data_IF_441360992438
#
_entry.id   IF_441360992438
#
_cell.length_a   1.000
_cell.length_b   1.000
_cell.length_c   1.000
_cell.angle_alpha   90.00
_cell.angle_beta   90.00
_cell.angle_gamma   90.00
#
_symmetry.space_group_name_H-M   'P 1'
#
loop_
_entity.id
_entity.type
_entity.pdbx_description
1 polymer ?
#
# COMPACT_ATOMS: atom_id res chain seq x y z
N UNK A 1 3.67 -23.61 9.01
CA UNK A 1 2.07 -24.17 8.92
C UNK A 1 1.67 -23.18 7.53
N UNK A 2 0.46 -24.02 7.04
CA UNK A 2 0.19 -23.45 5.92
C UNK A 2 -0.74 -22.17 6.63
N UNK A 3 -0.97 -20.88 5.65
CA UNK A 3 -1.58 -19.81 6.47
C UNK A 3 -3.56 -20.20 6.06
N UNK A 4 -3.99 -19.37 6.94
CA UNK A 4 -6.04 -19.39 7.15
C UNK A 4 -6.28 -19.27 5.85
N UNK A 5 -6.33 -18.36 4.97
CA UNK A 5 -6.33 -18.38 3.20
C UNK A 5 -5.80 -19.27 2.46
N UNK A 6 -4.47 -20.34 2.42
CA UNK A 6 -4.63 -21.35 2.06
C UNK A 6 -4.67 -22.56 1.84
N UNK A 7 -5.64 -22.58 3.53
CA UNK A 7 -7.07 -23.82 3.72
C UNK A 7 -8.26 -23.49 3.27
N UNK A 8 -8.46 -22.61 2.50
CA UNK A 8 -9.63 -22.08 2.19
C UNK A 8 -10.17 -21.06 0.37
N UNK A 9 -9.43 -22.09 -0.49
CA UNK A 9 -9.28 -21.77 -2.03
C UNK A 9 -10.69 -20.96 -2.46
N UNK A 10 -11.36 -21.53 -1.91
CA UNK A 10 -13.24 -20.86 -2.53
C UNK A 10 -13.34 -19.75 -2.19
N UNK A 11 -13.04 -19.11 -0.66
CA UNK A 11 -13.07 -17.52 -1.02
C UNK A 11 -11.41 -16.60 -0.94
N UNK A 12 -10.48 -17.44 -1.47
CA UNK A 12 -9.76 -16.30 -2.45
C UNK A 12 -10.50 -15.40 -3.14
N UNK A 13 -10.03 -13.99 -3.38
CA UNK A 13 -10.35 -13.05 -4.00
C UNK A 13 -11.69 -12.93 -3.48
N UNK A 14 -12.47 -13.12 -2.82
CA UNK A 14 -13.79 -12.67 -2.38
C UNK A 14 -13.68 -11.64 -1.35
N UNK A 15 -14.28 -10.12 -1.99
CA UNK A 15 -14.19 -9.04 -1.32
C UNK A 15 -13.01 -8.12 -1.68
N UNK A 16 -12.63 -6.86 -0.77
CA UNK A 16 -11.98 -5.93 -1.69
C UNK A 16 -10.56 -6.04 -1.76
N UNK A 17 -9.36 -5.79 -2.71
CA UNK A 17 -7.90 -5.79 -2.47
C UNK A 17 -7.26 -4.77 -2.97
N UNK A 18 -6.46 -4.76 -2.30
CA UNK A 18 -5.62 -3.12 -1.82
C UNK A 18 -4.38 -2.96 -2.52
N UNK A 19 -4.43 -1.96 -2.74
CA UNK A 19 -2.34 -2.00 -3.29
C UNK A 19 -1.96 -0.31 -3.20
N UNK A 20 -1.22 -0.21 -2.16
CA UNK A 20 -0.43 1.03 -2.48
C UNK A 20 0.59 1.88 -3.07
N UNK A 21 0.48 2.75 -3.48
CA UNK A 21 1.72 3.70 -3.96
C UNK A 21 1.89 5.20 -3.51
N UNK A 22 3.02 6.04 -3.39
CA UNK A 22 3.14 7.14 -3.07
C UNK A 22 4.34 7.99 -4.52
N UNK A 23 3.49 8.86 -5.13
CA UNK A 23 4.21 9.64 -5.87
C UNK A 23 4.49 11.43 -5.42
N UNK A 24 5.86 11.65 -5.46
CA UNK A 24 5.76 12.96 -5.65
C UNK A 24 5.13 13.94 -6.87
N UNK A 25 4.86 15.21 -6.16
CA UNK A 25 4.41 16.25 -6.40
C UNK A 25 5.16 17.16 -7.01
N UNK A 26 5.17 17.20 -8.16
CA UNK A 26 5.88 19.04 -9.04
C UNK A 26 7.04 18.83 -9.95
N UNK A 27 6.64 17.27 -10.90
CA UNK A 27 7.90 17.58 -12.01
C UNK A 27 6.68 16.89 -12.94
N UNK A 28 7.45 17.03 -14.36
CA UNK A 28 6.65 16.22 -15.54
C UNK A 28 6.75 14.74 -15.48
N UNK A 29 7.90 14.22 -14.83
CA UNK A 29 8.26 12.64 -14.54
C UNK A 29 7.17 11.82 -13.72
N UNK A 30 6.43 13.27 -12.48
CA UNK A 30 5.48 12.61 -11.99
C UNK A 30 4.03 12.46 -12.82
N UNK A 31 4.09 13.62 -13.46
CA UNK A 31 2.64 14.12 -14.50
C UNK A 31 2.74 12.91 -15.29
N UNK A 32 3.94 12.00 -15.77
CA UNK A 32 3.61 10.74 -16.62
C UNK A 32 3.27 9.89 -15.96
N UNK A 33 3.84 9.53 -14.61
CA UNK A 33 3.36 8.48 -13.50
C UNK A 33 1.93 7.88 -13.76
N UNK A 34 1.16 9.38 -13.77
CA UNK A 34 0.00 9.33 -13.07
C UNK A 34 -1.12 9.01 -14.39
N UNK A 35 -0.14 9.36 -15.44
CA UNK A 35 -1.22 8.96 -17.11
C UNK A 35 -0.78 7.74 -17.01
N UNK A 36 0.42 7.14 -16.79
CA UNK A 36 0.89 5.76 -16.96
C UNK A 36 0.13 4.45 -15.57
N UNK A 37 0.02 4.92 -14.62
CA UNK A 37 -0.92 4.46 -13.32
C UNK A 37 -2.29 4.32 -14.12
N UNK A 38 -2.43 5.44 -14.47
CA UNK A 38 -4.57 5.62 -15.12
C UNK A 38 -4.22 4.54 -16.36
N UNK A 39 -3.49 4.43 -17.45
CA UNK A 39 -3.33 3.60 -18.69
C UNK A 39 -3.33 2.22 -18.13
N UNK A 40 -2.40 2.01 -17.06
CA UNK A 40 -2.32 0.54 -16.80
C UNK A 40 -3.56 -0.14 -16.21
N UNK A 41 -4.17 0.78 -15.25
CA UNK A 41 -5.17 0.38 -14.08
C UNK A 41 -6.75 0.56 -15.17
N UNK A 42 -6.84 1.42 -16.41
CA UNK A 42 -7.62 1.30 -16.98
C UNK A 42 -7.78 0.34 -18.25
N UNK A 43 -6.73 -0.75 -18.38
CA UNK A 43 -5.94 -1.83 -19.19
C UNK A 43 -6.67 -2.81 -18.31
N UNK A 44 -6.18 -2.93 -17.41
CA UNK A 44 -6.23 -3.86 -16.48
C UNK A 44 -7.95 -4.40 -16.33
N UNK A 45 -8.85 -3.28 -16.22
CA UNK A 45 -10.04 -2.98 -15.97
C UNK A 45 -10.79 -4.02 -16.85
N UNK A 46 -10.13 -3.40 -18.11
CA UNK A 46 -10.28 -3.70 -19.66
C UNK A 46 -10.31 -5.70 -19.50
N UNK A 47 -9.37 -5.87 -19.29
CA UNK A 47 -9.06 -6.92 -19.60
C UNK A 47 -9.55 -8.07 -18.43
N UNK A 48 -10.25 -7.55 -17.37
CA UNK A 48 -10.21 -8.82 -16.60
C UNK A 48 -12.21 -8.17 -16.35
N UNK A 49 -12.52 -7.35 -17.39
CA UNK A 49 -14.19 -6.93 -16.56
C UNK A 49 -15.30 -8.03 -16.71
N UNK A 50 -14.96 -9.23 -17.41
CA UNK A 50 -15.51 -10.45 -16.78
C UNK A 50 -15.48 -10.95 -15.06
N UNK A 51 -14.85 -10.80 -14.79
CA UNK A 51 -14.56 -11.49 -13.37
C UNK A 51 -14.43 -9.93 -12.39
N UNK A 52 -14.17 -9.05 -12.68
CA UNK A 52 -14.21 -8.01 -11.62
C UNK A 52 -15.22 -7.15 -11.64
N UNK A 53 -16.10 -6.73 -10.39
CA UNK A 53 -17.43 -5.68 -10.15
C UNK A 53 -16.87 -4.49 -10.15
N UNK A 54 -15.61 -4.23 -9.75
CA UNK A 54 -15.05 -2.98 -9.48
C UNK A 54 -13.54 -2.62 -9.64
N UNK A 55 -12.94 -1.45 -10.25
CA UNK A 55 -12.11 -1.16 -9.79
C UNK A 55 -11.04 0.24 -9.60
N UNK A 56 -10.72 0.34 -8.78
CA UNK A 56 -10.55 2.11 -8.19
C UNK A 56 -8.70 2.51 -8.42
N UNK A 57 -8.80 3.56 -8.90
CA UNK A 57 -7.40 4.14 -8.85
C UNK A 57 -7.40 5.66 -8.22
N UNK A 58 -7.18 5.68 -6.98
CA UNK A 58 -7.80 7.22 -6.22
C UNK A 58 -5.68 7.46 -5.94
N UNK A 59 -5.95 9.31 -6.12
CA UNK A 59 -4.76 9.92 -5.96
C UNK A 59 -5.39 11.06 -4.49
N UNK A 60 -4.82 10.99 -3.40
CA UNK A 60 -4.83 11.39 -2.20
C UNK A 60 -3.51 12.37 -2.12
N UNK A 61 -4.35 13.81 -2.37
CA UNK A 61 -3.05 14.65 -1.79
C UNK A 61 -2.73 14.66 -0.42
N UNK A 62 -1.45 14.66 -0.33
CA UNK A 62 -1.09 15.29 1.08
C UNK A 62 -0.02 16.04 0.66
N UNK A 63 -0.56 17.46 1.22
CA UNK A 63 -0.10 19.25 1.10
C UNK A 63 0.83 19.02 2.10
N UNK A 64 2.16 20.23 1.77
CA UNK A 64 2.64 20.48 2.37
C UNK A 64 2.65 20.98 4.33
N UNK A 65 1.36 21.54 3.81
CA UNK A 65 0.96 21.97 5.17
C UNK A 65 0.47 20.91 6.12
N UNK A 66 -0.17 19.69 5.59
CA UNK A 66 -0.48 19.01 6.16
C UNK A 66 0.69 17.98 7.06
N UNK A 67 1.93 18.32 6.22
CA UNK A 67 3.05 17.45 6.70
C UNK A 67 3.87 17.83 7.32
N UNK A 68 3.50 19.18 7.59
CA UNK A 68 4.28 20.73 8.54
C UNK A 68 3.59 20.20 9.98
N UNK A 69 2.13 20.14 10.12
CA UNK A 69 1.54 20.18 10.87
C UNK A 69 1.78 18.45 11.81
N UNK A 70 1.67 17.65 10.71
CA UNK A 70 2.24 16.61 10.86
C UNK A 70 3.63 16.45 11.98
N UNK A 71 4.64 16.90 11.20
CA UNK A 71 6.10 16.84 11.94
C UNK A 71 6.02 17.59 13.67
N UNK A 72 5.30 18.55 13.22
CA UNK A 72 5.11 19.76 14.47
C UNK A 72 4.26 18.56 15.99
N UNK A 73 3.23 17.94 15.39
CA UNK A 73 2.67 17.36 16.73
C UNK A 73 3.28 16.19 17.38
N UNK A 74 3.94 15.54 18.21
CA UNK A 74 4.01 14.34 18.93
C UNK A 74 3.30 13.67 19.18
N UNK A 75 2.12 14.12 19.51
CA UNK A 75 0.96 12.94 19.70
C UNK A 75 0.20 12.57 18.53
N UNK A 76 0.25 12.97 17.58
CA UNK A 76 -0.02 12.54 16.19
C UNK A 76 1.72 12.00 15.40
N UNK A 77 2.12 11.92 16.01
CA UNK A 77 4.09 11.20 16.08
C UNK A 77 4.04 10.53 14.55
N UNK A 78 4.55 11.24 14.07
CA UNK A 78 5.78 10.56 12.96
C UNK A 78 5.28 9.62 11.80
N UNK A 79 3.99 9.20 11.80
CA UNK A 79 3.63 7.52 11.21
C UNK A 79 3.07 8.26 9.63
N UNK A 80 1.79 8.77 10.20
CA UNK A 80 0.94 9.06 8.66
C UNK A 80 1.39 10.09 7.72
N UNK A 81 2.37 11.26 8.03
CA UNK A 81 2.37 12.25 7.34
C UNK A 81 4.17 12.85 6.98
N UNK A 82 4.93 12.09 7.78
CA UNK A 82 6.07 12.16 8.10
C UNK A 82 6.95 11.79 6.57
N UNK A 83 6.85 12.14 5.80
CA UNK A 83 7.56 11.95 4.93
C UNK A 83 9.07 12.48 4.53
N UNK A 84 10.16 11.82 4.78
CA UNK A 84 11.65 12.16 4.89
C UNK A 84 12.51 11.38 3.68
N UNK A 85 13.17 12.02 2.89
CA UNK A 85 13.90 11.29 2.03
C UNK A 85 15.06 10.55 2.67
N UNK A 86 14.64 9.45 3.13
CA UNK A 86 15.36 8.34 3.71
C UNK A 86 16.31 8.52 5.17
N UNK A 87 15.54 9.24 5.85
CA UNK A 87 15.90 9.84 7.51
C UNK A 87 17.28 10.73 7.28
N UNK A 88 17.48 11.69 5.95
CA UNK A 88 18.37 12.25 5.64
C UNK A 88 18.13 13.78 5.93
N UNK A 89 17.08 13.89 6.84
CA UNK A 89 16.39 15.28 7.38
C UNK A 89 16.37 16.05 5.93
N UNK A 90 15.74 15.55 4.50
CA UNK A 90 15.67 16.71 3.52
C UNK A 90 14.12 16.58 3.82
N UNK A 91 13.72 17.10 3.77
CA UNK A 91 12.12 17.67 3.87
C UNK A 91 11.37 16.99 2.24
N UNK A 92 10.73 16.05 2.15
CA UNK A 92 9.94 15.60 1.25
C UNK A 92 8.71 16.58 1.26
N UNK A 93 8.47 17.04 -0.48
CA UNK A 93 7.50 18.10 0.00
C UNK A 93 6.38 17.49 -0.97
N UNK A 94 5.01 18.27 -1.17
CA UNK A 94 3.90 17.76 -1.12
C UNK A 94 3.86 16.39 -2.34
N UNK A 95 2.86 14.96 -1.63
CA UNK A 95 2.81 13.96 -2.47
C UNK A 95 1.80 13.61 -2.43
N UNK A 96 1.23 12.48 -3.05
CA UNK A 96 -0.40 11.76 -3.40
C UNK A 96 -0.20 10.42 -2.92
N UNK A 97 -0.77 9.65 -2.20
CA UNK A 97 -0.95 8.39 -1.64
C UNK A 97 -2.00 8.13 -2.74
N UNK A 98 -1.71 6.50 -3.43
CA UNK A 98 -1.81 6.27 -4.48
C UNK A 98 -2.59 5.06 -4.16
N UNK A 99 -4.00 4.94 -4.28
CA UNK A 99 -5.03 3.48 -3.85
C UNK A 99 -5.19 3.17 -5.00
N UNK A 100 -5.14 1.82 -5.38
CA UNK A 100 -5.76 0.75 -6.35
C UNK A 100 -6.50 -0.14 -5.57
N UNK A 101 -7.31 -0.57 -6.16
CA UNK A 101 -8.74 -1.42 -5.09
C UNK A 101 -8.55 -1.84 -6.27
N UNK A 102 -9.74 -3.32 -6.35
CA UNK A 102 -9.99 -3.91 -7.03
C UNK A 102 -11.53 -5.02 -6.23
N UNK A 103 -12.42 -5.15 -6.96
CA UNK A 103 -13.31 -6.00 -5.96
C UNK A 103 -13.98 -7.22 -6.78
N UNK A 104 -13.89 -8.69 -6.86
CA UNK A 104 -13.88 -9.40 -7.71
C UNK A 104 -15.75 -9.79 -7.51
N UNK A 105 -16.14 -10.36 -8.38
CA UNK A 105 -17.81 -11.15 -9.15
C UNK A 105 -17.96 -12.05 -8.17
N UNK A 106 -17.17 -14.02 -8.96
CA UNK A 106 -17.14 -14.37 -8.71
C UNK A 106 -15.92 -15.16 -9.31
N UNK A 107 -15.25 -15.31 -8.70
CA UNK A 107 -13.95 -15.72 -9.52
C UNK A 107 -13.26 -17.23 -9.32
N UNK A 108 -12.90 -17.88 -10.08
CA UNK A 108 -12.20 -19.06 -10.23
C UNK A 108 -10.59 -18.98 -9.96
N UNK A 109 -9.65 -19.84 -9.08
CA UNK A 109 -9.18 -19.72 -8.80
C UNK A 109 -7.81 -19.67 -9.44
N UNK A 110 -8.17 -19.50 -10.53
CA UNK A 110 -7.45 -19.05 -12.03
C UNK A 110 -7.64 -17.82 -12.22
N UNK A 111 -8.68 -17.48 -12.29
CA UNK A 111 -9.31 -15.95 -12.40
C UNK A 111 -8.23 -15.17 -11.71
N UNK A 112 -8.47 -15.16 -10.01
CA UNK A 112 -7.85 -15.16 -8.83
C UNK A 112 -6.11 -14.88 -9.28
N UNK A 113 -5.79 -15.77 -9.53
CA UNK A 113 -4.25 -15.86 -9.91
C UNK A 113 -3.89 -15.25 -11.34
N UNK A 114 -4.72 -15.11 -12.16
CA UNK A 114 -3.91 -14.14 -13.05
C UNK A 114 -4.43 -12.48 -13.18
N UNK A 115 -5.12 -12.60 -12.00
CA UNK A 115 -5.62 -10.82 -11.73
C UNK A 115 -4.63 -10.67 -10.65
N UNK A 116 -4.45 -11.58 -9.45
CA UNK A 116 -3.10 -10.81 -8.95
C UNK A 116 -1.98 -10.98 -9.27
N UNK A 117 -1.62 -11.54 -10.17
CA UNK A 117 -0.11 -11.56 -11.27
C UNK A 117 -0.26 -9.96 -11.32
N UNK A 118 -0.87 -9.92 -12.57
CA UNK A 118 -1.25 -8.34 -13.15
C UNK A 118 -1.58 -7.06 -11.86
N UNK A 119 -1.72 -7.53 -10.96
CA UNK A 119 -2.49 -6.86 -9.35
C UNK A 119 -0.90 -6.45 -8.71
N UNK A 120 0.78 -7.71 -9.09
CA UNK A 120 1.63 -7.07 -8.34
C UNK A 120 2.63 -6.51 -9.52
N UNK A 121 2.00 -6.67 -10.74
CA UNK A 121 2.48 -5.65 -11.82
C UNK A 121 2.89 -4.31 -11.88
N UNK A 122 0.89 -3.76 -11.11
CA UNK A 122 1.54 -2.47 -10.71
C UNK A 122 2.42 -2.48 -9.60
N UNK A 123 2.14 -2.77 -8.56
CA UNK A 123 3.15 -2.58 -7.34
C UNK A 123 4.83 -2.37 -7.87
N UNK A 124 5.05 -3.20 -9.08
CA UNK A 124 6.48 -3.12 -9.60
C UNK A 124 6.90 -2.11 -10.98
N UNK A 125 5.69 -1.53 -11.27
CA UNK A 125 5.71 -0.79 -11.96
C UNK A 125 5.87 0.97 -11.88
N UNK A 126 5.57 0.75 -10.27
CA UNK A 126 4.74 1.89 -9.40
C UNK A 126 5.49 1.56 -8.06
N UNK A 127 6.30 1.55 -7.93
CA UNK A 127 6.72 1.35 -6.42
C UNK A 127 6.84 2.47 -5.61
N UNK A 128 6.39 2.60 -4.35
CA UNK A 128 6.17 4.39 -3.71
C UNK A 128 7.46 4.74 -3.62
N UNK A 129 7.69 6.57 -4.03
CA UNK A 129 8.92 7.04 -3.44
C UNK A 129 8.86 6.93 -2.42
N UNK A 130 10.74 6.63 -2.41
CA UNK A 130 11.53 6.36 -1.26
C UNK A 130 11.22 7.67 -0.17
N UNK A 131 11.21 6.92 0.91
CA UNK A 131 10.69 7.88 2.28
C UNK A 131 9.54 8.51 2.19
N UNK A 132 8.37 8.24 1.17
CA UNK A 132 7.05 8.95 1.74
C UNK A 132 6.20 7.31 2.29
N UNK A 133 5.45 7.38 3.67
CA UNK A 133 4.60 6.46 3.85
C UNK A 133 3.58 6.33 2.95
N UNK A 134 3.18 4.31 2.63
CA UNK A 134 2.38 3.89 2.37
C UNK A 134 1.29 4.39 3.00
N UNK A 135 -0.07 4.30 2.41
CA UNK A 135 -1.44 4.77 3.51
C UNK A 135 -1.67 2.86 4.15
N UNK A 136 -1.41 2.85 5.58
CA UNK A 136 -1.94 1.91 6.28
C UNK A 136 -3.20 0.89 5.93
N UNK A 137 -4.22 1.18 5.74
CA UNK A 137 -5.06 1.20 5.79
C UNK A 137 -5.49 0.79 3.60
N UNK A 138 -4.86 0.95 3.18
CA UNK A 138 -4.96 0.73 1.54
C UNK A 138 -3.64 0.39 1.07
N UNK A 139 -3.21 -0.91 1.51
CA UNK A 139 -2.19 -1.34 1.13
C UNK A 139 -2.28 -2.63 1.14
N UNK A 140 -1.39 -3.45 0.19
CA UNK A 140 -1.61 -4.93 -0.03
C UNK A 140 -0.76 -5.59 1.20
N UNK A 141 -1.50 -6.19 2.05
CA UNK A 141 -0.60 -7.06 3.07
C UNK A 141 0.72 -7.77 2.53
N UNK A 142 1.23 -7.83 1.47
CA UNK A 142 2.62 -8.09 1.58
C UNK A 142 3.30 -7.03 0.78
N UNK A 143 2.99 -5.68 0.83
CA UNK A 143 3.60 -4.75 1.10
C UNK A 143 4.43 -4.16 2.80
N UNK A 144 5.84 -3.81 2.59
CA UNK A 144 6.51 -3.64 3.82
C UNK A 144 6.38 -2.23 3.98
N UNK A 145 4.58 -2.21 4.43
CA UNK A 145 3.75 -0.95 5.04
C UNK A 145 4.86 -0.53 6.15
N UNK A 146 4.56 -0.56 7.11
CA UNK A 146 5.36 -0.42 8.20
C UNK A 146 6.56 -0.11 7.94
N UNK A 147 7.50 -0.55 7.50
CA UNK A 147 9.40 0.07 6.73
C UNK A 147 9.09 1.35 6.24
N UNK A 148 7.85 1.83 5.72
CA UNK A 148 7.38 2.86 5.20
C UNK A 148 7.82 4.18 6.17
N UNK A 149 7.59 4.01 7.33
CA UNK A 149 6.85 4.90 8.42
C UNK A 149 8.23 4.91 9.60
N UNK A 150 8.52 6.37 9.97
CA UNK A 150 9.37 6.54 11.23
C UNK A 150 9.45 5.98 11.81
N UNK A 151 7.99 6.00 12.59
CA UNK A 151 8.31 5.17 13.86
C UNK A 151 8.28 3.48 13.88
N UNK A 152 8.75 3.16 12.71
CA UNK A 152 8.82 1.85 12.27
C UNK A 152 9.74 1.02 13.61
N UNK A 153 11.06 1.82 13.69
CA UNK A 153 11.80 0.90 14.79
C UNK A 153 11.79 1.20 16.17
N UNK A 154 10.08 2.18 16.76
CA UNK A 154 10.04 2.27 17.74
C UNK A 154 8.47 1.26 17.67
N UNK A 155 8.18 1.11 16.68
CA UNK A 155 6.93 -0.06 16.70
C UNK A 155 7.30 -1.82 16.98
N UNK A 156 8.70 -1.88 16.06
CA UNK A 156 9.51 -3.20 16.29
C UNK A 156 9.77 -3.67 17.86
N UNK A 157 10.08 -2.21 18.62
CA UNK A 157 10.59 -2.60 19.87
C UNK A 157 10.01 -2.53 20.63
N UNK A 158 8.52 -2.45 20.83
CA UNK A 158 7.17 -2.52 21.20
C UNK A 158 6.55 -3.99 21.37
N UNK A 159 6.75 -4.37 19.35
CA UNK A 159 6.58 -5.68 19.21
C UNK A 159 7.48 -6.94 19.90
N UNK A 160 8.72 -6.77 20.34
CA UNK A 160 9.76 -7.23 20.91
C UNK A 160 9.64 -7.53 22.00
N UNK A 161 8.76 -6.68 22.67
CA UNK A 161 8.87 -6.42 24.52
C UNK A 161 7.21 -7.04 24.82
N UNK A 162 6.77 -7.14 23.90
CA UNK A 162 5.15 -7.60 23.92
C UNK A 162 4.53 -8.59 23.67
N UNK A 163 5.24 -9.07 21.92
CA UNK A 163 4.80 -9.87 21.76
C UNK A 163 6.41 -10.38 21.15
N UNK A 164 6.36 -11.28 22.39
CA UNK A 164 8.22 -12.00 22.29
C UNK A 164 7.87 -13.22 21.23
N UNK A 165 6.59 -14.07 21.25
CA UNK A 165 6.95 -15.22 20.57
C UNK A 165 6.39 -14.82 19.20
N UNK A 166 5.98 -13.85 18.83
CA UNK A 166 5.28 -13.78 17.97
C UNK A 166 3.66 -14.17 17.72
N UNK A 167 3.07 -14.31 18.79
CA UNK A 167 1.79 -14.81 18.53
C UNK A 167 1.25 -14.06 17.57
N UNK A 168 0.88 -12.73 17.67
CA UNK A 168 0.11 -12.18 16.77
C UNK A 168 1.07 -12.23 15.46
N UNK A 169 2.00 -11.83 15.08
CA UNK A 169 2.40 -12.24 13.66
C UNK A 169 2.42 -13.35 13.10
N UNK A 170 2.19 -14.79 13.83
CA UNK A 170 1.55 -16.31 13.45
C UNK A 170 -0.09 -16.18 13.22
N UNK A 171 -0.23 -15.13 13.71
CA UNK A 171 -2.17 -15.84 13.64
C UNK A 171 -3.16 -14.44 13.23
N UNK A 172 -2.46 -13.38 13.37
CA UNK A 172 -3.01 -12.06 12.30
C UNK A 172 -2.65 -11.45 11.18
N UNK A 173 -3.59 -11.35 10.20
CA UNK A 173 -3.41 -10.63 9.01
C UNK A 173 -2.70 -9.39 9.37
N UNK A 174 -1.59 -8.95 8.86
CA UNK A 174 -0.91 -7.40 9.06
C UNK A 174 -0.61 -7.23 7.98
N UNK A 175 -0.36 -5.86 7.30
CA UNK A 175 1.51 -5.39 6.59
C UNK A 175 2.43 -6.84 7.09
N UNK A 176 2.85 -6.78 5.83
CA UNK A 176 4.65 -7.76 6.42
C UNK A 176 5.44 -6.17 7.28
N UNK A 177 6.17 -6.77 8.00
CA UNK A 177 7.30 -5.70 8.42
C UNK A 177 7.59 -5.70 9.87
N UNK A 178 6.38 -6.01 10.82
CA UNK A 178 6.83 -6.04 12.55
C UNK A 178 7.62 -7.35 12.76
#
# INVERSE_FOLDING_TARGET
>A
MPHLNDETPEVQGLGDVFGGSAFTAGDDEATEKYIQAYEYTHAFAIQHADVLDFTALAFTPVRGKQIEIGRGNPMIGSTYVDADRKGQGDELGPYNAVLWQVTFREPTIDDWRQVEADRRMFFELFPPCPGVPLFLNECDKKQKVFETYKGFEVLRSVRERYDVDGFNMAYMEGPEGL
#
